data_IF_651558020400
#
_entry.id   IF_651558020400
#
_cell.length_a   1.000
_cell.length_b   1.000
_cell.length_c   1.000
_cell.angle_alpha   90.00
_cell.angle_beta   90.00
_cell.angle_gamma   90.00
#
_symmetry.space_group_name_H-M   'P 1'
#
loop_
_entity.id
_entity.type
_entity.pdbx_description
1 polymer ?
#
# COMPACT_ATOMS: atom_id res chain seq x y z
N UNK A 1 47.82 -35.73 -63.82
CA UNK A 1 47.11 -36.36 -62.61
C UNK A 1 46.43 -35.79 -61.32
N UNK A 2 45.77 -35.70 -61.03
CA UNK A 2 44.87 -34.51 -59.67
C UNK A 2 45.15 -36.04 -58.53
N UNK A 3 45.90 -35.46 -57.83
CA UNK A 3 45.66 -36.45 -57.04
C UNK A 3 44.66 -35.68 -55.46
N UNK A 4 43.52 -36.77 -55.58
CA UNK A 4 42.80 -36.67 -54.66
C UNK A 4 43.02 -37.46 -53.65
N UNK A 5 43.35 -36.66 -52.04
CA UNK A 5 43.46 -36.92 -50.83
C UNK A 5 42.30 -37.18 -50.11
N UNK A 6 42.20 -38.85 -50.31
CA UNK A 6 41.06 -38.80 -49.14
C UNK A 6 41.22 -38.79 -48.14
N UNK A 7 40.21 -38.70 -46.92
CA UNK A 7 39.67 -38.44 -45.78
C UNK A 7 39.47 -39.49 -45.25
N UNK A 8 40.71 -39.31 -43.93
CA UNK A 8 41.14 -40.63 -42.88
C UNK A 8 40.53 -40.66 -41.88
N UNK A 9 40.30 -41.86 -40.98
CA UNK A 9 38.59 -41.97 -40.60
C UNK A 9 38.95 -41.32 -39.03
N UNK A 10 40.47 -41.37 -39.31
CA UNK A 10 40.98 -40.14 -37.81
C UNK A 10 40.71 -38.77 -37.76
N UNK A 11 40.14 -37.72 -38.65
CA UNK A 11 39.87 -36.90 -39.10
C UNK A 11 38.79 -36.59 -38.99
N UNK A 12 37.87 -37.67 -39.52
CA UNK A 12 36.43 -37.97 -39.27
C UNK A 12 36.17 -38.18 -37.51
N UNK A 13 36.86 -38.77 -36.76
CA UNK A 13 36.81 -38.86 -35.14
C UNK A 13 37.20 -37.85 -34.54
N UNK A 14 38.26 -37.03 -35.22
CA UNK A 14 38.14 -35.86 -34.13
C UNK A 14 37.38 -34.84 -34.37
N UNK A 15 36.55 -34.73 -35.69
CA UNK A 15 35.90 -33.63 -35.68
C UNK A 15 34.44 -34.09 -35.16
N UNK A 16 33.80 -35.30 -34.81
CA UNK A 16 33.13 -35.49 -33.76
C UNK A 16 33.49 -35.43 -32.41
N UNK A 17 34.21 -35.54 -32.01
CA UNK A 17 34.18 -35.27 -30.37
C UNK A 17 34.45 -33.76 -30.13
N UNK A 18 35.00 -33.13 -30.94
CA UNK A 18 34.57 -31.55 -31.19
C UNK A 18 33.35 -31.39 -31.02
N UNK A 19 32.61 -31.96 -32.12
CA UNK A 19 31.66 -31.68 -32.02
C UNK A 19 30.10 -32.00 -30.66
N UNK A 20 30.71 -33.13 -30.75
CA UNK A 20 29.89 -33.88 -28.94
C UNK A 20 30.76 -32.33 -28.10
N UNK A 21 31.64 -32.39 -27.69
CA UNK A 21 31.91 -31.17 -26.49
C UNK A 21 31.34 -29.79 -26.83
N UNK A 22 31.10 -29.40 -27.81
CA UNK A 22 30.26 -27.65 -28.25
C UNK A 22 29.00 -28.08 -27.97
N UNK A 23 28.48 -29.06 -28.37
CA UNK A 23 26.85 -29.50 -28.00
C UNK A 23 26.38 -29.77 -26.78
N UNK A 24 27.58 -30.29 -26.25
CA UNK A 24 27.19 -30.71 -24.65
C UNK A 24 26.98 -29.28 -23.72
N UNK A 25 28.30 -28.27 -23.91
CA UNK A 25 28.35 -26.97 -23.66
C UNK A 25 27.06 -26.47 -24.43
N UNK A 26 26.50 -26.27 -25.07
CA UNK A 26 25.64 -25.36 -26.12
C UNK A 26 24.12 -25.95 -25.58
N UNK A 27 24.07 -27.13 -25.21
CA UNK A 27 22.33 -27.35 -25.20
C UNK A 27 21.77 -26.93 -23.98
N UNK A 28 22.14 -26.54 -22.72
CA UNK A 28 21.96 -26.42 -22.03
C UNK A 28 21.62 -24.66 -21.97
N UNK A 29 22.96 -24.40 -22.50
CA UNK A 29 22.52 -22.92 -22.66
C UNK A 29 21.28 -22.15 -23.79
N UNK A 30 21.86 -23.04 -24.67
CA UNK A 30 20.23 -22.47 -25.77
C UNK A 30 18.84 -22.97 -24.80
N UNK A 31 19.18 -23.77 -23.73
CA UNK A 31 17.59 -24.21 -23.03
C UNK A 31 17.37 -23.07 -22.46
N UNK A 32 18.23 -22.44 -21.14
CA UNK A 32 18.41 -21.17 -20.66
C UNK A 32 17.78 -20.48 -21.36
N UNK A 33 18.12 -19.94 -22.56
CA UNK A 33 17.74 -18.98 -23.86
C UNK A 33 16.43 -18.73 -23.58
N UNK A 34 16.10 -19.98 -24.18
CA UNK A 34 14.59 -20.09 -24.82
C UNK A 34 13.77 -20.22 -23.62
N UNK A 35 13.76 -20.90 -22.60
CA UNK A 35 13.21 -20.47 -21.24
C UNK A 35 12.94 -19.00 -20.76
N UNK A 36 13.85 -18.15 -20.98
CA UNK A 36 13.52 -16.89 -20.32
C UNK A 36 13.07 -15.84 -21.76
N UNK A 37 13.47 -16.18 -22.97
CA UNK A 37 12.62 -15.71 -23.68
C UNK A 37 10.96 -16.40 -23.85
N UNK A 38 10.85 -16.86 -23.72
CA UNK A 38 8.75 -17.79 -22.96
C UNK A 38 8.21 -16.88 -22.08
N UNK A 39 9.47 -16.60 -21.14
CA UNK A 39 8.80 -16.53 -19.53
C UNK A 39 8.64 -14.57 -20.07
N UNK A 40 9.50 -14.21 -20.94
CA UNK A 40 9.68 -12.91 -21.42
C UNK A 40 8.20 -12.51 -21.97
N UNK A 41 8.27 -13.48 -23.52
CA UNK A 41 6.98 -13.26 -23.78
C UNK A 41 5.63 -13.83 -23.48
N UNK A 42 5.69 -14.07 -22.28
CA UNK A 42 4.58 -14.66 -21.36
C UNK A 42 4.57 -13.04 -20.53
N UNK A 43 5.31 -12.85 -20.10
CA UNK A 43 4.95 -11.42 -19.22
C UNK A 43 4.01 -9.84 -20.18
N UNK A 44 4.86 -10.32 -21.30
CA UNK A 44 4.30 -9.31 -22.63
C UNK A 44 2.74 -8.99 -23.04
N UNK A 45 2.54 -10.55 -22.78
CA UNK A 45 1.06 -11.15 -23.15
C UNK A 45 0.51 -10.59 -21.76
N UNK A 46 0.96 -10.92 -20.70
CA UNK A 46 0.10 -10.32 -19.14
C UNK A 46 -0.25 -8.88 -19.61
N UNK A 47 0.74 -7.85 -19.87
CA UNK A 47 0.63 -6.89 -20.24
C UNK A 47 -0.48 -6.00 -21.32
N UNK A 48 -0.18 -7.15 -22.45
CA UNK A 48 -1.42 -6.74 -23.27
C UNK A 48 -2.96 -7.16 -22.89
N UNK A 49 -2.99 -8.17 -21.57
CA UNK A 49 -4.14 -8.27 -21.21
C UNK A 49 -4.49 -7.05 -20.25
N UNK A 50 -3.56 -6.82 -19.18
CA UNK A 50 -3.45 -5.25 -18.47
C UNK A 50 -4.40 -3.77 -19.34
N UNK A 51 -3.53 -3.99 -20.36
CA UNK A 51 -3.96 -2.78 -21.71
C UNK A 51 -5.44 -3.34 -22.29
N UNK A 52 -5.93 -4.30 -22.31
CA UNK A 52 -7.10 -4.43 -23.06
C UNK A 52 -8.38 -4.47 -21.74
N UNK A 53 -7.76 -4.28 -20.43
CA UNK A 53 -8.71 -4.31 -19.21
C UNK A 53 -9.04 -2.40 -19.36
N UNK A 54 -7.83 -2.14 -19.08
CA UNK A 54 -7.59 -0.68 -19.03
C UNK A 54 -8.60 -0.20 -20.45
N UNK A 55 -8.57 -0.23 -21.52
CA UNK A 55 -9.21 -0.40 -22.57
C UNK A 55 -10.69 -0.65 -22.69
N UNK A 56 -11.10 -1.13 -22.02
CA UNK A 56 -12.80 -1.68 -21.77
C UNK A 56 -13.42 -0.47 -20.34
N UNK A 57 -12.21 -0.87 -19.56
CA UNK A 57 -12.74 0.00 -18.67
C UNK A 57 -12.99 1.86 -19.67
N UNK A 58 -11.94 2.30 -20.29
CA UNK A 58 -12.29 3.60 -21.36
C UNK A 58 -13.74 3.43 -22.05
N UNK A 59 -13.89 2.25 -22.62
CA UNK A 59 -14.97 1.94 -23.14
C UNK A 59 -16.25 2.33 -22.09
N UNK A 60 -16.38 1.86 -21.48
CA UNK A 60 -17.32 1.63 -20.14
C UNK A 60 -17.65 3.04 -20.09
N UNK A 61 -16.73 3.84 -19.83
CA UNK A 61 -16.98 5.23 -19.63
C UNK A 61 -17.78 6.09 -20.62
N UNK A 62 -17.65 5.58 -21.53
CA UNK A 62 -18.49 6.77 -23.07
C UNK A 62 -19.58 5.89 -22.98
N UNK A 63 -20.60 4.98 -22.22
CA UNK A 63 -21.51 4.25 -22.13
C UNK A 63 -22.28 4.51 -21.59
N UNK A 64 -21.90 4.49 -20.19
CA UNK A 64 -22.58 4.89 -19.00
C UNK A 64 -21.51 4.68 -17.40
N UNK A 65 -20.34 4.53 -17.44
CA UNK A 65 -19.40 3.82 -16.89
C UNK A 65 -19.75 2.66 -16.47
N UNK A 66 -19.06 2.09 -15.09
CA UNK A 66 -19.01 0.92 -15.10
C UNK A 66 -19.74 0.55 -13.44
N UNK A 67 -20.67 -0.28 -12.98
CA UNK A 67 -21.85 -0.14 -11.87
C UNK A 67 -21.30 -0.98 -11.43
N UNK A 68 -20.23 -1.87 -11.28
CA UNK A 68 -19.57 -2.92 -10.80
C UNK A 68 -18.58 -3.43 -11.44
N UNK A 69 -17.61 -3.75 -10.63
CA UNK A 69 -16.00 -4.72 -11.07
C UNK A 69 -16.75 -5.59 -12.26
N UNK A 70 -16.19 -6.20 -13.18
CA UNK A 70 -16.38 -7.23 -14.07
C UNK A 70 -14.93 -8.18 -13.69
N UNK A 71 -15.43 -9.21 -13.88
CA UNK A 71 -13.91 -10.60 -14.31
C UNK A 71 -14.19 -11.08 -15.26
N UNK A 72 -13.15 -11.53 -15.97
CA UNK A 72 -13.15 -12.32 -17.13
C UNK A 72 -12.27 -13.41 -17.05
N UNK A 73 -12.50 -14.19 -17.55
CA UNK A 73 -11.96 -16.13 -17.07
C UNK A 73 -11.64 -16.60 -18.27
N UNK A 74 -9.96 -16.79 -18.03
CA UNK A 74 -9.63 -17.78 -19.31
C UNK A 74 -9.44 -19.16 -19.01
N UNK A 75 -9.89 -19.94 -19.76
CA UNK A 75 -9.92 -21.60 -19.80
C UNK A 75 -9.56 -22.15 -20.54
N UNK A 76 -8.30 -22.91 -20.26
CA UNK A 76 -7.80 -23.60 -21.70
C UNK A 76 -7.37 -22.83 -23.06
N UNK A 77 -7.09 -21.24 -22.99
CA UNK A 77 -6.91 -20.75 -23.83
C UNK A 77 -8.11 -20.14 -24.93
N UNK A 78 -8.86 -20.01 -24.09
CA UNK A 78 -10.20 -19.91 -24.48
C UNK A 78 -10.95 -18.28 -23.47
N UNK A 79 -11.14 -16.96 -23.73
CA UNK A 79 -12.26 -16.40 -22.75
C UNK A 79 -13.40 -17.44 -22.20
N UNK A 80 -14.15 -17.69 -21.11
CA UNK A 80 -15.34 -18.12 -20.62
C UNK A 80 -16.38 -17.14 -20.41
N UNK A 81 -17.91 -17.32 -21.04
CA UNK A 81 -18.74 -16.25 -20.35
C UNK A 81 -19.24 -15.48 -21.72
N UNK A 82 -19.97 -14.28 -21.34
CA UNK A 82 -20.36 -13.14 -21.57
C UNK A 82 -19.53 -12.17 -22.39
N UNK A 83 -18.67 -11.96 -21.00
CA UNK A 83 -17.58 -10.72 -21.28
C UNK A 83 -16.13 -11.36 -21.69
N UNK A 84 -15.80 -10.58 -22.77
CA UNK A 84 -14.45 -10.65 -24.07
C UNK A 84 -13.30 -9.72 -23.77
N UNK A 85 -12.33 -9.95 -23.49
CA UNK A 85 -11.29 -8.82 -23.47
C UNK A 85 -10.98 -8.64 -25.12
N UNK A 86 -11.01 -7.74 -25.96
CA UNK A 86 -10.43 -7.91 -26.94
C UNK A 86 -8.96 -7.71 -27.25
N UNK A 87 -8.04 -9.13 -27.15
CA UNK A 87 -6.63 -9.11 -26.82
C UNK A 87 -6.11 -9.58 -27.93
N UNK A 88 -4.73 -8.86 -28.76
CA UNK A 88 -4.07 -9.64 -29.84
C UNK A 88 -3.19 -10.74 -29.56
N UNK A 89 -2.98 -12.00 -29.45
CA UNK A 89 -2.23 -12.68 -29.57
C UNK A 89 -2.62 -14.16 -29.10
N UNK A 90 -2.44 -15.00 -28.67
CA UNK A 90 -2.24 -16.55 -27.50
C UNK A 90 -2.49 -15.88 -26.28
N UNK A 91 -3.98 -16.51 -26.41
CA UNK A 91 -4.32 -16.67 -24.64
C UNK A 91 -3.31 -17.14 -23.47
N UNK A 92 -3.44 -17.21 -22.17
CA UNK A 92 -2.86 -17.89 -21.38
C UNK A 92 -3.77 -19.18 -21.59
N UNK A 93 -3.05 -20.36 -20.41
CA UNK A 93 -3.66 -21.23 -20.63
C UNK A 93 -5.25 -21.51 -19.23
N UNK A 94 -5.20 -20.47 -18.38
CA UNK A 94 -5.85 -20.38 -17.49
C UNK A 94 -5.42 -18.77 -17.27
N UNK A 95 -6.77 -18.61 -16.17
CA UNK A 95 -6.36 -17.29 -15.32
C UNK A 95 -7.85 -16.48 -15.16
N UNK A 96 -7.41 -15.30 -14.43
CA UNK A 96 -8.56 -14.44 -13.98
C UNK A 96 -7.89 -12.94 -14.69
N UNK A 97 -8.71 -12.35 -14.98
CA UNK A 97 -8.03 -10.55 -15.35
C UNK A 97 -9.93 -9.84 -14.70
N UNK A 98 -9.47 -9.09 -13.51
CA UNK A 98 -10.56 -8.26 -12.75
C UNK A 98 -10.42 -6.80 -13.40
N UNK A 99 -11.54 -5.93 -14.00
CA UNK A 99 -11.29 -4.57 -13.90
C UNK A 99 -12.33 -3.89 -13.39
N UNK A 100 -12.14 -2.83 -12.47
CA UNK A 100 -12.80 -2.75 -11.06
C UNK A 100 -13.64 -1.54 -11.70
N UNK A 101 -14.46 -0.98 -11.19
CA UNK A 101 -15.15 0.47 -11.06
C UNK A 101 -14.47 1.77 -11.52
N UNK A 102 -12.98 1.60 -10.40
CA UNK A 102 -12.03 2.82 -10.39
C UNK A 102 -11.26 2.50 -11.61
N UNK A 103 -11.56 1.83 -12.32
CA UNK A 103 -10.43 1.66 -13.65
C UNK A 103 -9.10 1.31 -13.31
N UNK A 104 -9.17 0.53 -12.40
CA UNK A 104 -7.85 -0.14 -11.86
C UNK A 104 -7.85 -2.12 -12.30
N UNK A 105 -6.92 -2.47 -12.82
CA UNK A 105 -6.82 -3.60 -13.86
C UNK A 105 -6.01 -5.11 -12.17
N UNK A 106 -6.88 -6.03 -11.96
CA UNK A 106 -5.96 -7.68 -11.66
C UNK A 106 -5.75 -8.16 -12.25
N UNK A 107 -4.84 -8.98 -12.20
CA UNK A 107 -4.72 -10.71 -13.25
C UNK A 107 -4.28 -11.49 -12.56
N UNK A 108 -4.57 -12.26 -13.13
CA UNK A 108 -3.55 -13.93 -12.53
C UNK A 108 -4.13 -15.05 -13.08
N UNK A 109 -2.74 -15.18 -14.34
CA UNK A 109 -2.68 -16.27 -15.43
C UNK A 109 -1.96 -16.51 -15.46
N UNK A 110 -1.99 -18.22 -16.02
CA UNK A 110 -0.65 -19.24 -16.29
C UNK A 110 -0.70 -19.68 -18.07
N UNK A 111 0.82 -20.27 -17.77
CA UNK A 111 0.74 -20.88 -19.19
C UNK A 111 0.77 -22.17 -19.06
N UNK A 112 0.90 -22.48 -17.88
CA UNK A 112 1.45 -24.25 -17.28
C UNK A 112 2.27 -24.64 -16.90
N UNK A 113 3.58 -23.21 -17.55
CA UNK A 113 5.28 -22.90 -17.16
C UNK A 113 5.42 -22.21 -16.00
N UNK A 114 4.65 -20.96 -16.48
CA UNK A 114 4.86 -19.85 -15.08
C UNK A 114 3.44 -19.36 -15.33
N UNK A 115 3.29 -18.39 -13.96
CA UNK A 115 2.11 -17.96 -13.27
C UNK A 115 2.80 -16.37 -13.33
N UNK A 116 1.85 -15.65 -13.65
CA UNK A 116 1.76 -13.65 -13.85
C UNK A 116 0.70 -13.33 -13.02
N UNK A 117 0.79 -12.64 -12.11
CA UNK A 117 0.19 -11.80 -11.07
C UNK A 117 0.20 -10.55 -10.83
N UNK A 118 -0.66 -9.91 -10.47
CA UNK A 118 -0.55 -8.29 -10.53
C UNK A 118 -1.95 -8.13 -9.51
N UNK A 119 -2.38 -7.44 -7.94
CA UNK A 119 -2.71 -6.83 -7.62
C UNK A 119 -3.69 -5.11 -7.85
N UNK A 120 -5.14 -5.12 -7.32
CA UNK A 120 -5.07 -4.04 -8.15
C UNK A 120 -4.23 -2.47 -6.98
N UNK A 121 -3.57 -3.14 -6.22
CA UNK A 121 -2.79 -2.36 -5.59
C UNK A 121 -1.64 -2.21 -5.96
N UNK A 122 -1.03 -2.94 -6.52
CA UNK A 122 0.05 -3.22 -7.06
C UNK A 122 0.49 -2.09 -8.75
N UNK A 123 2.01 -1.87 -8.43
CA UNK A 123 2.20 -1.43 -10.13
C UNK A 123 3.04 -1.79 -11.08
N UNK A 124 3.57 -3.45 -10.38
CA UNK A 124 3.97 -3.98 -11.55
C UNK A 124 3.72 -5.63 -11.25
N UNK A 125 3.70 -6.25 -12.26
CA UNK A 125 4.02 -7.61 -12.64
C UNK A 125 4.44 -8.86 -11.81
N UNK A 126 4.18 -9.73 -11.14
CA UNK A 126 5.10 -10.88 -10.50
C UNK A 126 5.07 -12.15 -11.30
N UNK A 127 6.04 -12.42 -11.69
CA UNK A 127 6.40 -13.48 -12.62
C UNK A 127 7.02 -15.28 -12.03
N UNK A 128 6.52 -16.13 -11.32
CA UNK A 128 6.77 -17.30 -11.04
C UNK A 128 6.62 -18.82 -11.54
N UNK A 129 7.17 -19.39 -10.94
CA UNK A 129 6.95 -20.65 -11.87
C UNK A 129 5.58 -21.39 -11.71
N UNK A 130 4.99 -21.87 -12.29
CA UNK A 130 3.67 -22.50 -12.20
C UNK A 130 3.74 -23.65 -11.30
N UNK A 131 3.02 -23.82 -9.80
CA UNK A 131 2.98 -25.09 -9.18
C UNK A 131 1.29 -25.94 -8.62
N UNK A 132 0.84 -25.13 -10.35
CA UNK A 132 -1.01 -26.32 -10.14
C UNK A 132 -1.99 -24.82 -9.96
N UNK A 133 -1.98 -23.85 -9.06
CA UNK A 133 -2.54 -22.57 -8.95
C UNK A 133 -2.13 -20.87 -9.40
N UNK A 134 -3.04 -20.37 -9.60
CA UNK A 134 -2.13 -19.08 -10.69
C UNK A 134 -3.21 -18.17 -9.76
N UNK A 135 -2.94 -17.46 -8.77
CA UNK A 135 -4.11 -16.54 -7.80
C UNK A 135 -3.11 -15.32 -7.11
N UNK A 136 -3.80 -14.41 -7.58
CA UNK A 136 -2.79 -13.07 -6.97
C UNK A 136 -3.21 -13.55 -5.59
N UNK A 137 -1.51 -12.86 -4.95
CA UNK A 137 -2.06 -12.95 -3.40
C UNK A 137 -3.17 -11.72 -2.79
N UNK A 138 -4.02 -11.76 -2.68
CA UNK A 138 -5.38 -11.03 -1.92
C UNK A 138 -4.28 -10.49 -0.87
N UNK A 139 -4.15 -9.26 -0.78
CA UNK A 139 -3.51 -8.90 0.19
C UNK A 139 -4.12 -9.17 1.48
N UNK A 140 -3.75 -10.36 2.64
CA UNK A 140 -4.55 -10.97 3.91
C UNK A 140 -5.14 -9.94 4.14
N UNK A 141 -6.30 -9.66 4.39
CA UNK A 141 -6.92 -8.64 5.03
C UNK A 141 -6.08 -8.34 6.75
N UNK A 142 -5.87 -7.93 6.49
CA UNK A 142 -5.10 -7.65 8.17
C UNK A 142 -5.16 -8.07 9.46
N UNK A 143 -5.16 -9.17 9.78
CA UNK A 143 -5.45 -10.27 11.06
C UNK A 143 -5.17 -9.24 11.98
N UNK A 144 -6.33 -8.95 12.17
CA UNK A 144 -6.73 -8.64 13.95
C UNK A 144 -7.10 -9.46 14.65
N UNK A 145 -5.79 -9.65 15.45
CA UNK A 145 -5.48 -10.56 16.46
C UNK A 145 -5.74 -9.64 18.11
N UNK A 146 -7.17 -9.79 18.07
CA UNK A 146 -7.51 -8.71 19.09
C UNK A 146 -7.27 -9.54 20.42
N UNK A 147 -5.73 -9.41 20.93
CA UNK A 147 -6.31 -9.76 22.51
C UNK A 147 -6.66 -8.39 22.94
N UNK A 148 -7.95 -8.01 22.90
CA UNK A 148 -8.08 -6.39 23.94
C UNK A 148 -8.08 -6.41 25.42
N UNK A 149 -6.70 -6.15 25.22
CA UNK A 149 -6.37 -5.78 26.45
C UNK A 149 -6.84 -4.08 26.77
N UNK A 150 -7.81 -4.04 27.43
CA UNK A 150 -8.57 -2.92 28.23
C UNK A 150 -7.48 -2.34 29.11
N UNK A 151 -6.74 -1.67 28.90
CA UNK A 151 -5.84 -0.46 29.64
C UNK A 151 -6.86 0.75 29.91
N UNK A 152 -7.82 0.37 31.10
CA UNK A 152 -8.06 1.43 31.24
C UNK A 152 -7.55 1.10 33.35
N UNK A 153 -7.08 2.71 33.20
CA UNK A 153 -6.87 2.67 35.32
C UNK A 153 -6.93 1.87 36.17
N UNK A 154 -7.82 0.71 35.79
CA UNK A 154 -8.64 0.18 36.56
C UNK A 154 -8.49 -1.27 35.86
N UNK A 155 -8.34 -2.63 36.83
CA UNK A 155 -8.47 -3.85 36.72
C UNK A 155 -9.78 -4.29 36.56
N UNK A 156 -10.40 -4.24 35.44
CA UNK A 156 -11.29 -4.80 34.82
C UNK A 156 -11.60 -5.97 33.35
N UNK A 157 -12.16 -6.55 33.86
CA UNK A 157 -12.10 -7.61 32.47
C UNK A 157 -13.06 -6.93 31.35
N UNK A 158 -13.20 -6.57 30.44
CA UNK A 158 -14.05 -6.08 29.60
C UNK A 158 -15.34 -7.30 29.26
N UNK A 159 -16.23 -6.30 29.25
CA UNK A 159 -17.84 -7.21 29.01
C UNK A 159 -17.86 -7.28 27.44
N UNK A 160 -18.51 -8.38 26.92
CA UNK A 160 -18.96 -8.11 25.22
C UNK A 160 -19.23 -6.97 24.65
N UNK A 161 -19.64 -5.98 25.18
CA UNK A 161 -20.55 -5.02 24.41
C UNK A 161 -19.58 -3.88 24.14
N UNK A 162 -19.29 -2.96 23.12
CA UNK A 162 -18.37 -1.97 23.10
C UNK A 162 -16.86 -1.82 22.90
N UNK A 163 -16.50 -1.92 21.48
CA UNK A 163 -15.20 -1.80 20.99
C UNK A 163 -15.42 0.31 21.50
N UNK A 164 -14.50 0.36 22.54
CA UNK A 164 -14.67 1.97 23.17
C UNK A 164 -12.92 2.14 22.80
N UNK A 165 -12.77 3.32 22.23
CA UNK A 165 -12.18 4.72 21.97
C UNK A 165 -10.92 4.07 23.48
N UNK A 166 -9.76 3.56 22.79
CA UNK A 166 -8.08 3.57 23.98
C UNK A 166 -7.94 2.00 24.07
N UNK A 167 -9.09 0.81 23.81
CA UNK A 167 -8.90 -0.41 23.66
C UNK A 167 -7.34 -1.02 22.40
N UNK A 168 -6.83 -1.53 23.08
CA UNK A 168 -5.43 -1.93 22.69
C UNK A 168 -5.75 -3.09 21.38
N UNK A 169 -5.27 -3.07 20.40
CA UNK A 169 -5.37 -4.12 19.37
C UNK A 169 -4.60 -4.45 18.47
N UNK A 170 -3.88 -5.89 18.06
CA UNK A 170 -3.05 -6.49 17.33
C UNK A 170 -3.05 -6.00 16.12
N UNK A 171 -2.83 -5.54 15.30
CA UNK A 171 -2.58 -5.84 13.61
C UNK A 171 -1.26 -6.22 13.11
N UNK A 172 -1.91 -7.14 12.53
CA UNK A 172 -0.84 -7.69 11.25
C UNK A 172 -0.32 -7.21 10.06
N UNK A 173 0.61 -6.31 9.34
CA UNK A 173 1.33 -5.64 8.73
C UNK A 173 1.74 -6.49 7.75
N UNK A 174 1.77 -6.82 6.25
CA UNK A 174 2.11 -7.27 5.42
C UNK A 174 2.56 -9.26 5.61
N UNK A 175 1.99 -9.32 6.58
CA UNK A 175 2.15 -10.98 6.78
C UNK A 175 3.62 -10.97 7.96
N UNK A 176 3.78 -9.46 8.23
CA UNK A 176 5.42 -10.10 9.08
C UNK A 176 4.54 -11.39 10.80
N UNK A 177 5.80 -11.72 10.99
CA UNK A 177 5.25 -12.28 12.18
C UNK A 177 4.63 -11.33 13.24
N UNK A 178 5.62 -10.15 13.23
CA UNK A 178 5.26 -9.04 14.52
C UNK A 178 4.09 -8.08 14.11
N UNK A 179 3.12 -8.50 14.85
CA UNK A 179 2.12 -7.70 14.51
C UNK A 179 2.46 -6.26 15.44
N UNK A 180 1.53 -5.09 15.11
CA UNK A 180 1.96 -3.76 15.10
C UNK A 180 0.74 -3.66 16.50
N UNK A 181 0.73 -2.89 17.70
CA UNK A 181 0.48 -2.83 18.30
C UNK A 181 -0.67 -1.31 17.93
N UNK A 182 -1.68 -1.57 18.00
CA UNK A 182 -2.77 0.19 17.71
C UNK A 182 -4.25 0.22 18.91
N UNK A 183 -4.52 1.39 18.95
CA UNK A 183 -5.52 1.85 19.77
C UNK A 183 -6.83 2.05 18.85
N UNK A 184 -7.86 1.59 19.28
CA UNK A 184 -9.46 2.34 19.10
C UNK A 184 -9.43 3.50 18.68
N UNK A 185 -9.51 4.51 18.13
CA UNK A 185 -10.03 5.89 18.26
C UNK A 185 -11.85 6.35 17.99
N UNK A 186 -11.98 4.96 16.95
CA UNK A 186 -13.18 5.30 16.78
C UNK A 186 -14.11 3.19 16.05
N UNK A 187 -15.17 3.58 16.23
CA UNK A 187 -16.01 2.23 16.47
C UNK A 187 -16.99 3.16 15.19
N UNK A 188 -17.33 3.01 14.02
CA UNK A 188 -18.29 3.57 13.28
C UNK A 188 -19.35 1.88 12.88
N UNK A 189 -20.11 1.70 13.25
CA UNK A 189 -21.36 0.80 13.38
C UNK A 189 -22.15 1.05 12.24
N UNK A 190 -22.00 2.07 11.48
CA UNK A 190 -22.77 2.38 10.21
C UNK A 190 -22.09 1.73 9.05
N UNK A 191 -20.98 2.06 9.10
CA UNK A 191 -19.83 1.72 7.91
C UNK A 191 -19.36 0.06 8.50
N UNK A 192 -19.59 0.10 9.30
CA UNK A 192 -18.64 -1.59 10.10
C UNK A 192 -17.28 -1.55 9.96
N UNK A 193 -16.62 -0.12 10.30
CA UNK A 193 -15.10 -0.12 10.18
C UNK A 193 -14.46 0.53 12.03
N UNK A 194 -13.48 0.06 12.03
CA UNK A 194 -12.61 0.84 13.04
C UNK A 194 -11.74 1.79 12.75
N UNK A 195 -11.81 2.75 13.29
CA UNK A 195 -10.24 4.07 13.17
C UNK A 195 -9.17 3.39 13.97
N UNK A 196 -8.17 3.36 13.99
CA UNK A 196 -7.20 2.75 15.09
C UNK A 196 -6.08 3.72 15.05
N UNK A 197 -5.47 3.79 16.01
CA UNK A 197 -4.70 4.93 15.96
C UNK A 197 -3.05 3.78 16.51
N UNK A 198 -1.72 3.91 15.88
CA UNK A 198 -0.81 3.64 16.45
C UNK A 198 -0.21 3.58 17.70
N UNK A 199 0.41 2.57 18.25
CA UNK A 199 1.03 2.88 19.78
C UNK A 199 1.85 4.00 19.84
N UNK A 200 2.83 4.28 19.10
CA UNK A 200 3.79 4.60 18.69
C UNK A 200 3.61 5.51 17.13
N UNK A 201 4.86 6.97 17.06
CA UNK A 201 5.15 7.31 15.75
C UNK A 201 5.40 6.33 14.64
N UNK A 202 5.62 6.62 13.67
CA UNK A 202 5.92 5.34 12.49
C UNK A 202 7.71 5.11 12.46
N UNK A 203 8.50 6.05 13.09
CA UNK A 203 9.29 5.51 13.43
C UNK A 203 9.95 7.11 14.64
N UNK A 204 11.10 6.94 14.54
CA UNK A 204 11.34 7.61 15.62
C UNK A 204 12.34 9.11 15.47
N UNK A 205 11.80 9.25 13.89
CA UNK A 205 11.99 10.84 13.54
C UNK A 205 11.58 11.88 13.79
N UNK A 206 11.90 13.15 13.40
CA UNK A 206 11.12 14.43 13.40
C UNK A 206 10.97 14.94 12.13
N UNK A 207 9.86 15.60 12.34
CA UNK A 207 9.56 16.01 10.69
C UNK A 207 8.84 17.26 11.20
N UNK A 208 8.89 18.35 10.27
CA UNK A 208 8.15 19.49 9.65
C UNK A 208 6.49 19.05 9.35
N UNK A 209 5.51 19.88 9.75
CA UNK A 209 4.42 19.69 9.61
C UNK A 209 4.15 20.13 7.84
N UNK A 210 4.75 21.54 7.66
CA UNK A 210 4.94 21.59 6.05
C UNK A 210 6.30 22.20 6.35
N UNK A 211 7.33 22.33 4.93
CA UNK A 211 8.25 22.44 5.24
C UNK A 211 8.45 23.61 3.40
N UNK A 212 9.85 24.07 3.63
CA UNK A 212 9.80 25.22 2.53
C UNK A 212 9.77 24.92 0.98
N UNK A 213 10.15 23.31 0.92
CA UNK A 213 9.44 22.30 -0.41
C UNK A 213 8.24 22.71 -0.68
N UNK A 214 7.06 22.36 0.54
CA UNK A 214 5.66 22.63 -0.18
C UNK A 214 5.06 23.47 0.28
N UNK A 215 5.62 25.10 0.73
CA UNK A 215 5.24 26.43 1.02
C UNK A 215 4.92 26.82 -0.33
N UNK A 216 5.71 26.64 -1.63
CA UNK A 216 5.51 27.37 -2.77
C UNK A 216 5.67 28.83 -2.18
N UNK A 217 6.62 29.12 -1.46
CA UNK A 217 6.75 30.40 -1.47
C UNK A 217 7.48 31.46 -2.10
N UNK A 218 7.26 32.63 -2.54
CA UNK A 218 8.36 33.18 -3.57
C UNK A 218 9.70 33.76 -3.44
N UNK A 219 10.32 34.84 -3.70
CA UNK A 219 11.66 35.03 -3.24
C UNK A 219 12.76 34.65 -2.11
N UNK A 220 13.75 34.45 -1.94
CA UNK A 220 14.36 33.94 -0.70
C UNK A 220 14.47 35.16 0.37
N UNK A 221 13.91 35.22 1.41
CA UNK A 221 13.54 35.82 2.52
C UNK A 221 12.21 35.90 3.21
N UNK A 222 11.52 35.70 2.62
CA UNK A 222 9.84 35.70 3.55
C UNK A 222 10.05 34.40 3.98
N UNK A 223 9.45 34.84 5.17
CA UNK A 223 8.94 33.73 6.57
C UNK A 223 7.98 33.33 6.05
N UNK A 224 7.65 32.37 5.14
CA UNK A 224 6.41 31.86 4.53
C UNK A 224 6.16 30.53 5.68
N UNK A 225 5.82 30.62 7.00
CA UNK A 225 5.38 29.21 7.71
C UNK A 225 3.60 29.38 7.59
N UNK A 226 3.33 28.97 6.11
CA UNK A 226 1.75 29.13 6.06
C UNK A 226 1.20 27.72 6.67
N UNK A 227 -0.04 27.55 7.47
CA UNK A 227 -0.66 26.41 7.42
C UNK A 227 -1.87 26.43 6.66
N UNK A 228 -2.25 27.25 5.46
CA UNK A 228 -2.93 27.29 4.63
C UNK A 228 -3.00 25.99 3.61
N UNK A 229 -2.45 25.22 3.78
CA UNK A 229 -1.72 24.17 2.61
C UNK A 229 -1.80 22.70 3.07
N UNK A 230 -2.25 22.44 4.27
CA UNK A 230 -1.98 21.66 5.55
C UNK A 230 -0.65 20.59 5.72
N UNK A 231 -0.42 19.57 5.76
CA UNK A 231 0.33 18.78 6.82
C UNK A 231 1.32 18.16 5.45
N UNK A 232 1.53 18.77 4.13
CA UNK A 232 2.05 18.32 3.13
C UNK A 232 3.15 17.28 3.42
N UNK A 233 4.00 18.02 4.15
CA UNK A 233 5.61 17.32 4.49
C UNK A 233 4.96 16.14 5.33
N UNK A 234 4.56 16.70 6.28
CA UNK A 234 4.25 15.40 7.57
C UNK A 234 3.48 13.73 6.70
N UNK A 235 2.21 14.36 5.89
CA UNK A 235 1.71 13.60 5.35
C UNK A 235 2.01 12.53 4.08
N UNK A 236 3.16 13.27 3.56
CA UNK A 236 4.42 12.65 2.38
C UNK A 236 5.33 12.02 3.01
N UNK A 237 5.83 11.87 4.27
CA UNK A 237 6.31 10.93 5.15
C UNK A 237 5.70 10.12 5.81
N UNK A 238 4.67 10.02 6.31
CA UNK A 238 3.98 9.35 6.69
C UNK A 238 3.51 8.16 5.87
N UNK A 239 3.20 8.65 4.27
CA UNK A 239 3.07 7.71 3.09
C UNK A 239 4.39 7.30 2.56
N UNK A 240 5.74 7.58 2.66
CA UNK A 240 6.67 6.94 2.50
C UNK A 240 6.87 5.55 3.36
N UNK A 241 6.10 6.43 4.45
CA UNK A 241 6.71 4.97 5.49
C UNK A 241 5.82 3.83 5.10
N UNK A 242 4.40 4.21 5.16
CA UNK A 242 3.18 3.16 5.48
C UNK A 242 2.75 2.20 4.06
N UNK A 243 3.21 2.87 2.81
CA UNK A 243 2.96 2.78 1.19
C UNK A 243 3.02 1.08 0.70
N UNK A 244 4.13 0.83 2.04
CA UNK A 244 4.62 -0.81 1.76
C UNK A 244 3.46 -1.38 2.62
N UNK A 245 2.13 -1.07 3.46
CA UNK A 245 1.47 -1.63 4.06
C UNK A 245 -0.03 -2.18 3.30
N UNK A 246 0.71 -3.10 2.21
CA UNK A 246 -0.53 -3.73 1.00
C UNK A 246 -1.24 -4.65 1.59
N UNK A 247 -1.96 -4.96 2.76
CA UNK A 247 -2.57 -5.68 3.45
C UNK A 247 -3.55 -4.38 4.45
N UNK A 248 -2.93 -3.34 4.35
CA UNK A 248 -3.80 -2.27 5.00
C UNK A 248 -4.53 -1.66 3.53
N UNK A 249 -6.34 -1.78 3.78
CA UNK A 249 -6.73 -1.03 2.86
C UNK A 249 -6.54 0.67 2.67
N UNK A 250 -6.09 0.78 0.94
CA UNK A 250 -6.16 1.75 0.50
C UNK A 250 -7.08 2.86 0.51
N UNK A 251 -7.04 3.93 0.85
CA UNK A 251 -8.37 4.61 0.70
C UNK A 251 -8.33 6.43 0.05
N UNK A 252 -9.58 6.87 -0.27
CA UNK A 252 -9.23 8.40 -0.14
C UNK A 252 -9.66 9.40 1.16
N UNK A 253 -8.73 10.11 1.31
CA UNK A 253 -9.19 10.74 2.91
C UNK A 253 -9.12 12.37 3.16
N UNK A 254 -9.81 12.74 2.94
CA UNK A 254 -10.21 14.21 2.91
C UNK A 254 -9.88 14.96 4.56
N UNK A 255 -9.08 15.70 4.14
CA UNK A 255 -8.32 16.26 5.26
C UNK A 255 -8.45 17.88 5.45
N UNK A 256 -9.02 18.16 6.74
CA UNK A 256 -9.09 20.06 6.98
C UNK A 256 -8.91 20.28 8.05
N UNK A 257 -8.34 21.21 8.47
CA UNK A 257 -8.72 21.93 9.84
C UNK A 257 -9.83 22.52 10.90
N UNK A 258 -9.55 22.66 12.03
CA UNK A 258 -10.42 22.66 12.81
C UNK A 258 -11.92 23.79 12.38
N UNK A 259 -11.38 24.58 11.24
CA UNK A 259 -12.80 24.93 10.74
C UNK A 259 -12.81 25.19 9.39
N UNK A 260 -12.64 23.89 8.80
CA UNK A 260 -12.82 23.32 7.36
C UNK A 260 -12.15 24.05 6.10
N UNK A 261 -11.24 24.92 6.16
CA UNK A 261 -10.41 26.31 5.23
C UNK A 261 -9.71 25.20 4.40
N UNK A 262 -8.77 24.54 4.44
CA UNK A 262 -8.32 23.79 3.53
C UNK A 262 -9.43 22.15 3.41
N UNK A 263 -8.80 21.91 2.22
CA UNK A 263 -9.42 20.56 1.94
C UNK A 263 -8.42 19.50 1.17
N UNK A 264 -7.70 18.75 1.69
CA UNK A 264 -6.41 17.95 0.82
C UNK A 264 -6.92 16.83 0.53
N UNK A 265 -7.02 15.86 -0.65
CA UNK A 265 -7.56 15.01 -0.66
C UNK A 265 -6.20 13.72 -0.79
N UNK A 266 -6.55 13.17 -0.24
CA UNK A 266 -4.86 12.12 -0.51
C UNK A 266 -6.13 10.41 -1.14
N UNK A 267 -5.91 10.42 -2.31
CA UNK A 267 -5.91 9.43 -2.82
C UNK A 267 -4.98 8.17 -2.66
N UNK A 268 -5.61 6.94 -2.20
CA UNK A 268 -4.62 5.48 -2.54
C UNK A 268 -4.26 5.22 -0.91
N UNK A 269 -4.05 6.31 -0.33
CA UNK A 269 -3.26 6.07 1.19
C UNK A 269 -4.22 5.19 1.67
N UNK A 270 -2.86 4.63 2.97
CA UNK A 270 -2.70 3.54 3.99
C UNK A 270 -3.31 4.00 4.90
N UNK A 271 -2.57 5.04 5.61
CA UNK A 271 -2.71 5.74 6.59
C UNK A 271 -2.93 7.01 6.63
N UNK A 272 -3.16 7.74 7.72
CA UNK A 272 -3.65 9.62 8.04
C UNK A 272 -2.80 9.89 9.05
N UNK A 273 -3.34 11.12 9.39
CA UNK A 273 -3.28 11.76 10.53
C UNK A 273 -4.28 11.63 11.45
N UNK A 274 -4.15 12.04 12.53
CA UNK A 274 -4.90 12.09 13.94
C UNK A 274 -5.77 13.80 13.58
N UNK A 275 -7.15 13.76 13.48
CA UNK A 275 -7.22 15.41 13.45
C UNK A 275 -7.11 15.73 15.30
N UNK A 276 -7.35 17.33 14.87
CA UNK A 276 -7.58 17.58 16.48
C UNK A 276 -9.23 17.18 16.83
N UNK A 277 -10.29 17.31 15.98
CA UNK A 277 -11.53 17.09 16.52
C UNK A 277 -11.54 15.73 16.85
N UNK A 278 -11.43 14.79 16.30
CA UNK A 278 -10.55 13.59 16.95
C UNK A 278 -10.06 13.22 18.33
N UNK A 279 -9.35 14.09 18.47
CA UNK A 279 -8.53 13.79 20.01
C UNK A 279 -8.85 14.76 20.73
N UNK A 280 -9.88 15.78 20.41
CA UNK A 280 -10.78 16.59 21.37
C UNK A 280 -11.87 15.68 21.83
N UNK A 281 -12.98 15.68 20.53
CA UNK A 281 -14.54 14.94 20.54
C UNK A 281 -14.54 13.39 21.44
N UNK A 282 -13.87 12.43 20.48
CA UNK A 282 -13.18 11.31 20.39
C UNK A 282 -12.38 10.69 21.57
N UNK A 283 -11.70 11.31 21.40
CA UNK A 283 -10.73 11.00 23.15
C UNK A 283 -9.92 11.95 24.31
N UNK A 284 -10.95 12.76 23.79
CA UNK A 284 -11.53 13.60 25.77
C UNK A 284 -9.88 14.35 25.80
N UNK A 285 -9.33 14.77 25.00
CA UNK A 285 -8.12 15.35 25.17
C UNK A 285 -8.63 16.70 25.64
N UNK A 286 -8.07 17.59 26.25
CA UNK A 286 -8.19 18.86 26.65
C UNK A 286 -7.20 20.22 25.79
N UNK A 287 -7.86 20.97 25.48
CA UNK A 287 -6.60 22.39 25.27
C UNK A 287 -6.18 22.99 25.97
N UNK A 288 -4.63 23.12 25.83
CA UNK A 288 -4.01 23.75 26.62
C UNK A 288 -3.65 22.95 28.19
N UNK A 289 -4.22 21.78 28.50
CA UNK A 289 -3.50 21.27 29.18
C UNK A 289 -3.42 19.73 29.39
N UNK A 290 -3.25 19.05 30.23
CA UNK A 290 -2.93 17.80 30.46
C UNK A 290 -4.53 17.42 30.74
N UNK A 291 -4.86 16.86 29.57
CA UNK A 291 -5.97 15.89 29.38
C UNK A 291 -5.82 14.80 29.01
N UNK A 292 -5.28 14.38 27.53
CA UNK A 292 -5.24 13.29 26.68
C UNK A 292 -5.23 11.95 27.68
N UNK A 293 -6.11 10.84 27.28
CA UNK A 293 -5.64 9.58 27.90
C UNK A 293 -4.03 9.15 27.52
N UNK A 294 -3.42 8.50 29.21
CA UNK A 294 -2.52 8.06 29.31
C UNK A 294 -1.88 6.61 28.31
N UNK A 295 -2.58 5.96 27.53
CA UNK A 295 -2.62 5.08 26.19
C UNK A 295 -2.29 6.33 24.86
N UNK A 296 -2.48 7.50 24.68
CA UNK A 296 -2.35 7.58 23.31
C UNK A 296 -1.27 8.43 23.60
N UNK A 297 -0.37 8.72 24.64
CA UNK A 297 0.98 9.65 24.69
C UNK A 297 2.15 8.66 25.54
N UNK A 298 1.63 7.57 25.93
CA UNK A 298 2.49 6.92 27.36
C UNK A 298 3.35 6.47 26.26
N UNK A 299 3.30 6.01 25.46
CA UNK A 299 4.21 5.39 24.01
C UNK A 299 5.08 6.20 23.58
N UNK A 300 4.57 7.53 23.63
CA UNK A 300 6.10 8.89 23.21
C UNK A 300 7.26 8.15 23.53
N UNK A 301 8.40 8.78 22.79
CA UNK A 301 9.36 8.94 22.82
C UNK A 301 10.06 10.76 23.17
N UNK A 302 11.39 10.90 23.84
CA UNK A 302 11.70 12.36 24.37
C UNK A 302 12.87 11.81 23.37
N UNK A 303 13.70 12.96 22.47
CA UNK A 303 12.63 13.01 21.51
C UNK A 303 11.93 11.80 20.67
N UNK A 304 10.89 11.62 19.45
CA UNK A 304 10.10 12.84 19.00
C UNK A 304 9.25 13.24 20.50
N UNK A 305 8.97 14.62 20.57
CA UNK A 305 8.38 15.20 22.54
C UNK A 305 6.67 15.02 21.69
N UNK A 306 6.58 14.25 21.10
CA UNK A 306 5.22 14.63 20.63
C UNK A 306 4.45 13.63 19.17
N UNK A 307 3.41 14.01 18.57
CA UNK A 307 3.27 13.97 17.14
C UNK A 307 2.49 15.04 17.00
N UNK A 308 2.30 15.31 15.54
CA UNK A 308 1.52 16.06 15.11
C UNK A 308 0.31 15.82 14.69
N UNK A 309 -0.69 16.91 15.09
CA UNK A 309 -2.10 16.11 14.06
C UNK A 309 -2.48 16.61 12.98
N UNK A 310 -3.39 16.44 12.24
CA UNK A 310 -3.43 16.81 10.89
C UNK A 310 -4.25 18.03 10.45
N UNK A 311 -5.01 19.38 11.71
CA UNK A 311 -5.26 20.05 11.82
C UNK A 311 -4.56 21.28 11.99
N UNK A 312 -4.64 22.35 11.16
CA UNK A 312 -3.80 23.39 11.32
C UNK A 312 -4.35 24.10 12.70
N UNK A 313 -3.86 25.36 13.14
CA UNK A 313 -4.00 25.86 14.22
C UNK A 313 -5.06 26.91 13.72
N UNK A 314 -6.14 27.26 13.32
CA UNK A 314 -6.90 28.60 12.78
C UNK A 314 -6.25 30.07 13.28
N UNK A 315 -6.44 30.06 14.52
CA UNK A 315 -5.81 31.51 15.35
C UNK A 315 -4.53 32.22 14.39
N UNK A 316 -3.72 30.66 14.32
CA UNK A 316 -1.85 31.54 13.51
C UNK A 316 -1.77 30.76 12.75
N UNK A 317 -1.53 31.59 11.78
CA UNK A 317 -1.46 30.69 10.32
C UNK A 317 0.02 30.20 9.90
N UNK A 318 0.74 30.26 11.33
CA UNK A 318 2.23 29.65 11.13
C UNK A 318 2.13 28.33 12.27
N UNK A 319 1.01 27.99 12.74
CA UNK A 319 0.21 26.99 13.68
C UNK A 319 -0.20 25.80 13.10
N UNK A 320 -0.01 24.53 13.53
CA UNK A 320 -0.64 23.43 13.60
C UNK A 320 -0.91 22.90 15.79
N UNK A 321 -1.97 21.88 15.60
CA UNK A 321 -1.90 21.35 16.55
C UNK A 321 -0.55 20.06 16.61
N UNK A 322 -0.57 19.88 18.04
CA UNK A 322 0.21 18.70 18.44
C UNK A 322 -0.07 17.67 19.64
N UNK A 323 0.22 16.61 20.00
CA UNK A 323 -0.21 16.20 20.94
C UNK A 323 1.19 15.42 21.85
N UNK A 324 1.90 16.04 22.99
CA UNK A 324 2.60 16.06 23.31
C UNK A 324 3.09 14.63 24.28
N UNK A 325 4.33 14.24 24.53
CA UNK A 325 4.58 12.92 25.41
C UNK A 325 4.17 12.90 26.81
N UNK A 326 3.66 14.39 27.41
CA UNK A 326 3.38 14.52 28.57
C UNK A 326 1.48 14.75 28.59
N UNK A 327 0.75 14.57 27.90
CA UNK A 327 -0.43 14.48 27.29
C UNK A 327 -1.00 15.94 27.20
N UNK A 328 -0.27 16.47 26.56
CA UNK A 328 -0.88 17.98 26.16
C UNK A 328 -1.04 18.09 24.73
N UNK A 329 -2.29 18.72 24.79
CA UNK A 329 -2.27 19.56 23.44
C UNK A 329 -2.27 21.25 23.03
N UNK A 330 -1.80 21.57 22.37
CA UNK A 330 -0.94 22.75 22.16
C UNK A 330 -0.85 22.91 20.47
N UNK A 331 -0.97 23.91 20.01
CA UNK A 331 -0.17 24.52 18.75
C UNK A 331 1.10 24.62 18.70
N UNK A 332 1.93 24.69 17.69
CA UNK A 332 3.83 24.69 17.37
C UNK A 332 3.59 25.02 16.13
N UNK A 333 4.62 25.87 15.85
CA UNK A 333 5.34 26.55 14.35
C UNK A 333 5.48 25.03 13.45
N UNK A 334 4.94 25.44 12.39
CA UNK A 334 4.28 23.88 11.34
C UNK A 334 5.88 24.25 10.81
N UNK A 335 6.81 24.85 10.44
CA UNK A 335 7.99 24.74 10.20
C UNK A 335 9.22 23.81 11.16
N UNK A 336 8.53 23.68 12.08
CA UNK A 336 9.59 23.20 12.94
C UNK A 336 9.84 21.92 12.79
N UNK A 337 10.82 20.98 12.13
CA UNK A 337 10.89 19.65 12.21
C UNK A 337 11.92 18.99 13.06
N UNK A 338 12.26 19.84 14.10
CA UNK A 338 13.26 19.06 15.19
C UNK A 338 12.13 18.18 16.46
N UNK A 339 11.06 18.55 16.53
CA UNK A 339 10.29 18.20 18.02
C UNK A 339 9.28 17.02 17.69
N UNK A 340 8.60 16.82 17.04
CA UNK A 340 6.88 16.13 16.55
C UNK A 340 7.48 15.16 15.21
N UNK A 341 7.00 14.06 15.98
CA UNK A 341 6.76 12.76 14.84
C UNK A 341 5.25 12.51 14.12
N UNK A 342 5.26 11.76 13.52
CA UNK A 342 3.68 11.54 12.58
C UNK A 342 3.48 10.37 13.13
N UNK A 343 2.81 10.16 13.12
CA UNK A 343 1.65 8.76 14.06
C UNK A 343 0.70 8.41 12.90
N UNK A 344 0.73 7.36 12.69
CA UNK A 344 -0.28 6.15 11.95
C UNK A 344 -1.56 6.42 12.40
N UNK A 345 -2.46 7.07 10.97
CA UNK A 345 -4.20 6.64 11.32
C UNK A 345 -4.49 5.56 10.31
N UNK A 346 -5.32 4.42 10.98
CA UNK A 346 -5.60 3.82 9.85
C UNK A 346 -7.33 3.06 10.05
N UNK A 347 -7.99 2.77 8.62
CA UNK A 347 -8.98 2.37 9.08
C UNK A 347 -9.11 0.56 8.54
N UNK A 348 -9.96 0.18 8.89
CA UNK A 348 -10.15 -1.36 8.94
C UNK A 348 -11.90 -2.01 8.99
N UNK A 349 -12.22 -2.59 8.16
CA UNK A 349 -13.46 -3.14 8.07
C UNK A 349 -13.69 -4.36 9.30
N UNK A 350 -14.77 -4.01 10.13
CA UNK A 350 -15.24 -5.24 11.04
C UNK A 350 -15.02 -6.55 10.43
N UNK A 351 -15.49 -7.03 9.46
CA UNK A 351 -15.37 -8.49 9.20
C UNK A 351 -14.10 -8.68 8.56
N UNK A 352 -13.05 -7.67 9.11
CA UNK A 352 -11.27 -9.06 9.06
C UNK A 352 -11.15 -8.79 10.73
N UNK A 353 -11.73 -8.57 11.55
CA UNK A 353 -11.94 -8.78 12.94
C UNK A 353 -12.70 -10.37 12.89
#
# INVERSE_FOLDING_TARGET
MRKDKGFTLIELLAVIVILAIIALIAVPVIMNIISSARESAFEDTAYGLIDAGEMYYASSLLENGMASDVEFTITNGEFVGENKLEVKGALPTNGKITVTKDGKVAIAVNNGAHCVTKATSESAITTTKYEGSCEYKKAANPIITSTATCITNANETCSEDAIKAGIAVQVKVNDKEDAKTFYVVKDDATTGTLTLIMDRNVDEETVAWISEKDYGCGEAGDYCSTNEKGPLTALNYLESKTSSWTNIPAKTYTLADDQGQYAIERTNARARMLTHDEAIDLLGCVEYDVGCPAWLYGNLSNPPYGFWLSSAYADYAGSAWYVGYDGYVDYFNVNDGFYYGVRPVIEISKSVI
#
